data_IF_598020874291
#
_entry.id   IF_598020874291
#
_cell.length_a   1.000
_cell.length_b   1.000
_cell.length_c   1.000
_cell.angle_alpha   90.00
_cell.angle_beta   90.00
_cell.angle_gamma   90.00
#
_symmetry.space_group_name_H-M   'P 1'
#
loop_
_entity.id
_entity.type
_entity.pdbx_description
1 polymer ?
#
# COMPACT_ATOMS: atom_id res chain seq x y z
N UNK A 1 3.79 0.49 -28.75
CA UNK A 1 3.59 1.20 -27.74
C UNK A 1 3.24 0.42 -26.77
N UNK A 2 3.62 0.16 -25.33
CA UNK A 2 3.56 -0.71 -24.56
C UNK A 2 2.58 -0.17 -23.53
N UNK A 3 1.23 -0.64 -23.26
CA UNK A 3 -0.25 -0.02 -22.88
C UNK A 3 0.02 -1.55 -21.67
N UNK A 4 1.04 -1.97 -21.32
CA UNK A 4 1.07 -2.69 -20.50
C UNK A 4 1.60 -3.15 -19.09
N UNK A 5 2.04 -1.74 -18.34
CA UNK A 5 2.47 -1.28 -17.11
C UNK A 5 2.23 -0.92 -16.27
N UNK A 6 1.26 -0.31 -16.78
CA UNK A 6 0.50 0.97 -15.81
C UNK A 6 -0.54 0.54 -14.94
N UNK A 7 -1.14 -0.66 -15.34
CA UNK A 7 -2.51 -1.26 -14.27
C UNK A 7 -1.79 -1.88 -13.34
N UNK A 8 -0.88 -2.76 -13.83
CA UNK A 8 -0.54 -3.81 -12.74
C UNK A 8 0.77 -2.89 -12.33
N UNK A 9 0.99 -1.42 -12.04
CA UNK A 9 1.55 -0.75 -11.22
C UNK A 9 0.61 0.12 -10.56
N UNK A 10 -0.77 -0.16 -10.30
CA UNK A 10 -1.83 1.07 -10.08
C UNK A 10 -2.32 0.18 -9.07
N UNK A 11 -2.50 -1.35 -9.33
CA UNK A 11 -3.17 -2.04 -8.74
C UNK A 11 -2.95 -2.64 -6.89
N UNK A 12 -1.69 -2.72 -6.85
CA UNK A 12 -0.97 -2.63 -5.77
C UNK A 12 -1.09 -1.50 -4.91
N UNK A 13 -0.99 -0.18 -5.45
CA UNK A 13 -1.10 1.19 -4.65
C UNK A 13 -2.80 1.05 -4.20
N UNK A 14 -3.49 1.09 -4.89
CA UNK A 14 -5.06 0.44 -4.96
C UNK A 14 -5.43 -0.11 -4.01
N UNK A 15 -4.64 -1.44 -3.99
CA UNK A 15 -5.08 -2.44 -2.43
C UNK A 15 -4.28 -1.65 -1.16
N UNK A 16 -2.94 -1.14 -1.66
CA UNK A 16 -2.42 -0.89 -0.27
C UNK A 16 -3.28 0.37 0.28
N UNK A 17 -4.01 1.19 -0.18
CA UNK A 17 -4.90 2.27 0.12
C UNK A 17 -6.29 1.80 0.77
N UNK A 18 -7.05 0.28 0.09
CA UNK A 18 -8.13 0.07 0.71
C UNK A 18 -7.65 -0.96 2.23
N UNK A 19 -6.88 -1.27 1.82
CA UNK A 19 -5.98 -1.81 3.54
C UNK A 19 -5.69 -0.92 4.62
N UNK A 20 -4.91 0.28 4.25
CA UNK A 20 -4.80 1.18 5.48
C UNK A 20 -6.15 1.57 5.89
N UNK A 21 -7.26 2.58 5.13
CA UNK A 21 -8.08 2.52 5.22
C UNK A 21 -9.15 1.28 6.27
N UNK A 22 -9.20 0.02 5.80
CA UNK A 22 -9.97 -0.56 6.61
C UNK A 22 -9.34 -0.84 7.74
N UNK A 23 -7.88 -0.76 7.95
CA UNK A 23 -6.86 -0.79 9.16
C UNK A 23 -7.31 0.55 10.13
N UNK A 24 -7.38 1.33 9.63
CA UNK A 24 -7.44 2.78 10.66
C UNK A 24 -8.96 2.79 10.89
N UNK A 25 -10.09 1.97 9.95
CA UNK A 25 -11.48 1.51 10.47
C UNK A 25 -11.43 1.21 11.84
N UNK A 26 -11.25 0.54 11.65
CA UNK A 26 -10.81 -1.14 12.78
C UNK A 26 -9.93 -0.83 13.69
N UNK A 27 -9.35 0.23 14.10
CA UNK A 27 -8.40 0.77 14.35
C UNK A 27 -9.01 1.55 15.46
N UNK A 28 -10.30 1.82 14.60
CA UNK A 28 -11.31 3.57 15.24
C UNK A 28 -10.27 5.03 14.93
N UNK A 29 -9.12 4.73 14.11
CA UNK A 29 -8.04 5.94 13.99
C UNK A 29 -8.69 6.54 12.86
N UNK A 30 -9.26 7.81 13.56
CA UNK A 30 -10.00 9.35 12.31
C UNK A 30 -8.72 10.39 12.00
N UNK A 31 -8.23 10.48 11.35
CA UNK A 31 -7.26 11.42 11.27
C UNK A 31 -7.87 11.72 9.45
N UNK A 32 -7.87 13.35 9.53
CA UNK A 32 -7.98 14.05 8.44
C UNK A 32 -7.15 14.98 7.61
N UNK A 33 -6.64 15.36 6.71
CA UNK A 33 -5.44 16.17 6.16
C UNK A 33 -5.87 17.56 6.23
N UNK A 34 -7.31 17.95 6.07
CA UNK A 34 -7.42 19.26 5.78
C UNK A 34 -7.83 19.73 6.77
N UNK A 35 -8.29 19.12 7.89
CA UNK A 35 -9.36 19.70 9.02
C UNK A 35 -7.82 19.54 10.41
N UNK A 36 -7.10 18.64 10.36
CA UNK A 36 -6.04 18.33 11.05
C UNK A 36 -4.21 18.70 10.98
N UNK A 37 -4.24 18.75 9.46
CA UNK A 37 -3.33 19.26 8.81
C UNK A 37 -2.04 18.19 8.92
N UNK A 38 -1.01 18.93 8.50
CA UNK A 38 0.86 17.66 8.33
C UNK A 38 1.34 17.57 9.64
N UNK A 39 1.02 18.88 10.39
CA UNK A 39 2.47 18.91 11.69
C UNK A 39 1.34 18.50 13.04
N UNK A 40 0.80 17.53 12.66
CA UNK A 40 0.28 16.65 13.50
C UNK A 40 0.89 14.76 13.86
N UNK A 41 0.82 14.47 14.79
CA UNK A 41 1.12 13.09 15.31
C UNK A 41 0.32 12.08 14.35
N UNK A 42 -0.96 12.36 14.48
CA UNK A 42 -1.84 11.60 13.75
C UNK A 42 -1.55 11.20 12.37
N UNK A 43 -0.69 12.17 11.76
CA UNK A 43 -0.56 12.19 10.36
C UNK A 43 0.69 11.66 10.14
N UNK A 44 1.88 11.96 11.10
CA UNK A 44 2.93 10.40 11.26
C UNK A 44 2.44 9.35 11.58
N UNK A 45 1.40 8.84 12.04
CA UNK A 45 0.72 7.46 12.40
C UNK A 45 0.18 7.32 11.09
N UNK A 46 -0.41 8.19 10.16
CA UNK A 46 -0.94 7.98 9.20
C UNK A 46 -0.02 7.56 7.79
N UNK A 47 0.94 7.97 8.01
CA UNK A 47 2.39 8.11 7.46
C UNK A 47 3.21 6.41 7.13
N UNK A 48 3.11 5.85 8.28
CA UNK A 48 4.01 5.16 9.00
C UNK A 48 2.56 3.65 8.86
N UNK A 49 1.73 3.94 9.09
CA UNK A 49 0.45 2.57 8.85
C UNK A 49 0.70 2.29 7.15
N UNK A 50 1.03 3.52 6.26
CA UNK A 50 1.08 2.98 4.82
C UNK A 50 1.89 2.47 4.59
N UNK A 51 3.41 3.23 5.16
CA UNK A 51 4.59 2.29 5.15
C UNK A 51 4.58 0.75 5.40
N UNK A 52 3.87 0.77 6.70
CA UNK A 52 3.61 -0.85 7.03
C UNK A 52 2.92 -1.81 6.22
N UNK A 53 1.67 -1.01 5.86
CA UNK A 53 0.67 -1.83 4.88
C UNK A 53 1.52 -2.20 3.51
N UNK A 54 2.15 -0.71 2.74
CA UNK A 54 3.07 -1.12 1.47
C UNK A 54 4.07 -2.14 1.98
N UNK A 55 4.66 -2.22 2.70
CA UNK A 55 5.78 -3.29 3.17
C UNK A 55 5.43 -4.75 3.28
N UNK A 56 4.03 -5.12 4.46
CA UNK A 56 3.46 -6.45 4.21
C UNK A 56 2.95 -6.94 3.15
N UNK A 57 2.63 -5.77 1.92
CA UNK A 57 2.01 -6.11 0.74
C UNK A 57 3.00 -6.65 -0.25
N UNK A 58 3.73 -5.88 -0.27
CA UNK A 58 4.98 -5.84 -1.12
C UNK A 58 5.51 -7.55 -0.47
N UNK A 59 5.87 -7.42 0.55
CA UNK A 59 6.33 -8.98 1.47
C UNK A 59 5.85 -10.14 0.74
N UNK A 60 4.37 -10.01 0.92
CA UNK A 60 3.13 -11.24 0.74
C UNK A 60 2.94 -11.10 -0.91
N UNK A 61 3.06 -10.35 -2.05
CA UNK A 61 3.50 -10.53 -3.28
C UNK A 61 4.54 -11.26 -3.31
N UNK A 62 5.98 -10.59 -3.23
CA UNK A 62 7.20 -11.09 -3.71
C UNK A 62 7.42 -12.52 -2.88
N UNK A 63 6.35 -13.37 -2.01
CA UNK A 63 6.26 -14.37 -1.72
C UNK A 63 5.33 -15.39 -2.30
N UNK A 64 3.90 -14.89 -2.88
CA UNK A 64 3.19 -15.37 -3.36
C UNK A 64 3.41 -15.24 -5.02
N UNK A 65 4.28 -14.75 -5.75
CA UNK A 65 4.72 -14.60 -6.80
C UNK A 65 5.44 -15.60 -7.22
N UNK A 66 4.93 -16.79 -8.50
CA UNK A 66 6.01 -17.55 -8.42
C UNK A 66 6.94 -16.95 -9.53
N UNK A 67 8.07 -17.21 -8.79
CA UNK A 67 9.66 -16.98 -9.69
C UNK A 67 9.68 -17.67 -10.40
N UNK A 68 9.36 -16.32 -11.77
CA UNK A 68 9.20 -16.99 -13.06
C UNK A 68 10.57 -17.54 -13.72
N UNK A 69 10.96 -18.77 -13.20
CA UNK A 69 12.16 -20.02 -13.57
C UNK A 69 12.27 -19.78 -14.76
N UNK A 70 13.50 -18.41 -14.80
CA UNK A 70 14.31 -18.27 -16.01
C UNK A 70 13.84 -19.49 -17.20
N UNK A 71 14.10 -19.21 -18.60
CA UNK A 71 13.89 -20.01 -19.47
C UNK A 71 15.71 -20.62 -19.56
N UNK A 72 15.90 -21.69 -18.78
CA UNK A 72 16.87 -22.84 -19.52
C UNK A 72 16.70 -23.12 -20.65
N UNK A 73 17.88 -22.58 -20.92
CA UNK A 73 17.75 -22.81 -22.50
C UNK A 73 18.81 -23.64 -22.43
#
# INVERSE_FOLDING_TARGET
MRIGTTQAALAPLFITYLLVKVVHHLAGFKYDLVEEGVLNAKFAIDLASWGVVYAVTYFLLSKLAPQKSAPVR
#
